data_IF_862458068164
#
_entry.id   IF_862458068164
#
_cell.length_a   1.000
_cell.length_b   1.000
_cell.length_c   1.000
_cell.angle_alpha   90.00
_cell.angle_beta   90.00
_cell.angle_gamma   90.00
#
_symmetry.space_group_name_H-M   'P 1'
#
loop_
_entity.id
_entity.type
_entity.pdbx_description
1 polymer ?
#
# COMPACT_ATOMS: atom_id res chain seq x y z
N UNK A 1 17.06 7.78 46.22
CA UNK A 1 17.20 6.69 45.61
C UNK A 1 16.45 6.79 44.36
N UNK A 2 15.06 6.85 44.36
CA UNK A 2 13.16 6.28 43.91
C UNK A 2 13.66 7.81 42.71
N UNK A 3 13.94 8.95 42.94
CA UNK A 3 13.74 9.93 41.41
C UNK A 3 14.56 9.90 40.84
N UNK A 4 15.40 9.81 41.17
CA UNK A 4 16.79 9.40 40.35
C UNK A 4 16.81 8.59 39.11
N UNK A 5 16.47 6.94 39.44
CA UNK A 5 15.37 5.78 38.93
C UNK A 5 14.48 6.11 38.14
N UNK A 6 13.53 7.27 38.61
CA UNK A 6 11.78 7.88 37.71
C UNK A 6 12.86 9.08 36.35
N UNK A 7 14.14 10.18 36.82
CA UNK A 7 14.12 10.33 35.62
C UNK A 7 15.29 9.97 34.44
N UNK A 8 15.87 8.77 34.86
CA UNK A 8 16.59 7.79 34.56
C UNK A 8 15.42 7.04 33.47
N UNK A 9 14.34 6.69 33.94
CA UNK A 9 13.23 5.79 33.06
C UNK A 9 12.57 6.83 31.58
N UNK A 10 12.25 8.29 32.10
CA UNK A 10 11.97 8.96 31.83
C UNK A 10 12.80 9.19 30.17
N UNK A 11 14.39 9.50 30.45
CA UNK A 11 15.58 9.67 29.60
C UNK A 11 15.23 8.29 28.63
N UNK A 12 15.12 7.10 29.46
CA UNK A 12 15.30 5.90 28.61
C UNK A 12 13.81 6.24 27.56
N UNK A 13 13.06 6.94 27.93
CA UNK A 13 11.27 6.61 27.11
C UNK A 13 11.76 7.64 26.23
N UNK A 14 12.57 8.50 26.09
CA UNK A 14 12.83 9.56 25.09
C UNK A 14 14.02 9.07 24.21
N UNK A 15 14.87 8.35 24.61
CA UNK A 15 15.94 7.81 23.49
C UNK A 15 15.11 6.84 22.77
N UNK A 16 14.38 6.10 23.35
CA UNK A 16 13.77 5.04 22.35
C UNK A 16 13.46 5.72 21.28
N UNK A 17 13.75 5.69 19.76
CA UNK A 17 14.15 6.40 18.71
C UNK A 17 12.74 6.01 17.98
N UNK A 18 11.95 7.02 17.48
CA UNK A 18 11.21 7.02 17.02
C UNK A 18 10.46 5.33 15.95
N UNK A 19 9.68 5.06 16.49
CA UNK A 19 9.28 3.42 15.67
C UNK A 19 9.41 3.47 14.13
N UNK A 20 10.18 2.63 13.61
CA UNK A 20 10.28 3.35 11.94
C UNK A 20 9.14 2.38 11.71
N UNK A 21 8.34 3.29 11.41
CA UNK A 21 7.05 2.62 11.00
C UNK A 21 6.88 2.04 9.41
N UNK A 22 5.97 1.22 8.88
CA UNK A 22 6.56 0.68 7.22
C UNK A 22 4.65 0.76 7.06
N UNK A 23 4.49 1.99 5.87
CA UNK A 23 3.74 2.28 5.23
C UNK A 23 3.14 0.82 4.45
N UNK A 24 1.89 0.47 3.99
CA UNK A 24 1.82 -0.81 3.47
C UNK A 24 0.72 -0.09 2.22
N UNK A 25 0.96 -0.20 1.18
CA UNK A 25 -0.19 -0.14 -0.17
C UNK A 25 -0.68 -1.09 -0.62
N UNK A 26 -1.41 -1.67 -0.95
CA UNK A 26 -2.20 -2.64 -1.98
C UNK A 26 -1.61 -2.10 -3.50
N UNK A 27 -1.30 -3.16 -3.86
CA UNK A 27 -1.92 -3.41 -5.34
C UNK A 27 -2.92 -4.42 -5.76
N UNK A 28 -4.00 -3.83 -6.28
CA UNK A 28 -4.57 -4.72 -7.33
C UNK A 28 -4.64 -4.86 -8.97
N UNK A 29 -3.84 -5.69 -9.50
CA UNK A 29 -3.65 -5.43 -11.11
C UNK A 29 -4.19 -6.77 -11.69
N UNK A 30 -4.33 -7.24 -13.00
CA UNK A 30 -4.18 -8.83 -13.42
C UNK A 30 -3.30 -9.36 -13.52
N UNK A 31 -2.81 -10.25 -13.60
CA UNK A 31 -1.30 -11.19 -13.95
C UNK A 31 -1.29 -11.17 -15.58
N UNK A 32 -2.49 -11.29 -16.67
CA UNK A 32 -2.32 -11.91 -17.70
C UNK A 32 -1.80 -10.52 -18.42
N UNK A 33 -0.54 -10.98 -19.32
CA UNK A 33 0.42 -10.10 -20.05
C UNK A 33 -0.33 -9.16 -21.34
N UNK A 34 -1.66 -9.75 -21.63
CA UNK A 34 -2.47 -9.32 -22.35
C UNK A 34 -3.47 -7.74 -22.20
N UNK A 35 -3.09 -7.43 -20.62
CA UNK A 35 -3.32 -6.53 -20.12
C UNK A 35 -2.76 -4.97 -20.33
N UNK A 36 -2.49 -4.39 -20.62
CA UNK A 36 -1.59 -3.02 -20.78
C UNK A 36 -1.10 -2.56 -19.56
N UNK A 37 -1.66 -2.68 -18.20
CA UNK A 37 -1.78 -2.87 -16.56
C UNK A 37 -1.37 -3.51 -16.29
N UNK A 38 -0.71 -5.06 -16.80
CA UNK A 38 -0.75 -5.91 -15.39
C UNK A 38 -0.08 -5.92 -14.52
N UNK A 39 0.27 -6.92 -13.57
CA UNK A 39 1.28 -6.66 -12.27
C UNK A 39 2.39 -6.69 -12.68
N UNK A 40 2.98 -7.34 -13.54
CA UNK A 40 4.35 -7.57 -14.09
C UNK A 40 5.04 -5.97 -14.59
N UNK A 41 3.81 -5.01 -15.50
CA UNK A 41 4.30 -3.88 -15.29
C UNK A 41 4.23 -2.64 -14.33
N UNK A 42 3.00 -2.70 -13.58
CA UNK A 42 2.94 -1.70 -12.72
C UNK A 42 3.46 -2.25 -11.52
N UNK A 43 3.62 -3.42 -10.80
CA UNK A 43 4.21 -4.18 -10.11
C UNK A 43 5.82 -3.64 -10.10
N UNK A 44 6.47 -3.66 -11.24
CA UNK A 44 7.82 -3.47 -11.44
C UNK A 44 7.78 -1.72 -11.27
N UNK A 45 6.93 -0.66 -11.98
CA UNK A 45 7.28 0.41 -12.12
C UNK A 45 7.32 1.04 -10.43
N UNK A 46 6.14 0.13 -9.51
CA UNK A 46 5.69 0.78 -8.18
C UNK A 46 7.33 -0.02 -7.56
N UNK A 47 7.58 -0.83 -7.86
CA UNK A 47 8.67 -1.48 -6.65
C UNK A 47 9.94 -0.02 -7.00
N UNK A 48 10.53 -0.07 -8.23
CA UNK A 48 11.31 0.95 -8.48
C UNK A 48 10.49 2.55 -7.83
N UNK A 49 9.98 3.04 -7.57
CA UNK A 49 8.87 3.68 -7.09
C UNK A 49 9.25 4.22 -5.45
N UNK A 50 9.26 3.01 -4.90
CA UNK A 50 9.33 2.71 -3.34
C UNK A 50 11.12 2.53 -3.08
N UNK A 51 11.99 1.84 -4.08
CA UNK A 51 13.19 1.91 -3.81
C UNK A 51 13.76 2.94 -3.72
N UNK A 52 13.27 4.11 -4.63
CA UNK A 52 13.68 5.48 -4.90
C UNK A 52 12.93 6.19 -3.68
N UNK A 53 11.32 5.91 -2.86
CA UNK A 53 11.35 6.75 -2.07
C UNK A 53 12.21 6.43 -0.69
N UNK A 54 12.19 4.71 -0.41
CA UNK A 54 12.96 4.36 0.63
C UNK A 54 14.83 4.48 0.60
N UNK A 55 14.82 5.26 -0.31
CA UNK A 55 16.55 5.38 -0.57
C UNK A 55 16.72 6.66 -0.24
N UNK A 56 15.56 7.58 0.24
CA UNK A 56 15.70 8.74 0.11
C UNK A 56 15.32 8.92 1.72
N UNK A 57 15.85 9.56 2.23
CA UNK A 57 15.48 9.68 3.73
C UNK A 57 14.94 10.94 4.13
N UNK A 58 14.40 11.89 3.62
CA UNK A 58 13.89 13.42 3.43
C UNK A 58 12.60 13.50 2.96
N UNK A 59 12.25 12.05 2.18
CA UNK A 59 10.82 12.27 2.32
C UNK A 59 9.65 11.85 2.79
N UNK A 60 10.08 10.78 3.95
CA UNK A 60 9.56 10.39 4.77
C UNK A 60 10.57 9.50 5.65
N UNK A 61 11.48 10.99 6.55
CA UNK A 61 11.84 9.91 7.60
C UNK A 61 11.36 9.29 8.73
N UNK A 62 12.12 8.39 8.65
CA UNK A 62 11.80 6.96 9.76
C UNK A 62 10.53 6.72 9.37
N UNK A 63 10.44 6.53 8.29
CA UNK A 63 9.50 5.60 7.66
C UNK A 63 9.99 4.92 6.31
N UNK A 64 9.14 3.51 6.20
CA UNK A 64 9.47 2.93 4.81
C UNK A 64 7.94 2.69 3.87
N UNK A 65 8.33 2.88 2.83
CA UNK A 65 7.26 2.30 1.78
C UNK A 65 7.36 0.68 0.91
N UNK A 66 6.10 -0.24 1.23
CA UNK A 66 6.23 -1.41 0.72
C UNK A 66 4.58 -1.69 0.05
N UNK A 67 4.45 -2.29 -0.82
CA UNK A 67 3.06 -3.05 -1.39
C UNK A 67 2.81 -4.60 -1.27
N UNK A 68 1.75 -4.25 -1.15
CA UNK A 68 1.04 -6.21 -1.38
C UNK A 68 0.16 -6.07 -2.78
N UNK A 69 0.07 -7.27 -3.09
CA UNK A 69 -0.26 -7.91 -4.38
C UNK A 69 -1.06 -8.76 -4.07
N UNK A 70 -2.37 -8.51 -5.03
CA UNK A 70 -3.41 -9.39 -4.90
C UNK A 70 -3.78 -9.49 -6.84
N UNK A 71 -3.87 -9.89 -7.46
CA UNK A 71 -4.56 -10.78 -8.90
C UNK A 71 -6.25 -10.44 -8.64
N UNK A 72 -6.47 -9.52 -9.36
CA UNK A 72 -8.02 -9.35 -9.71
C UNK A 72 -9.00 -9.79 -10.61
N UNK A 73 -8.32 -10.98 -11.28
CA UNK A 73 -8.70 -11.65 -12.20
C UNK A 73 -9.43 -10.96 -13.18
N UNK A 74 -9.64 -9.35 -13.32
CA UNK A 74 -10.46 -8.44 -13.73
C UNK A 74 -11.93 -9.02 -13.66
N UNK A 75 -12.45 -9.82 -11.86
CA UNK A 75 -13.95 -9.81 -11.98
C UNK A 75 -14.07 -8.69 -10.75
N UNK A 76 -14.92 -8.48 -10.43
CA UNK A 76 -15.25 -7.61 -9.52
C UNK A 76 -15.10 -8.31 -7.94
N UNK A 77 -15.89 -9.62 -7.99
CA UNK A 77 -16.38 -10.36 -7.07
C UNK A 77 -14.79 -10.97 -6.10
N UNK A 78 -13.87 -11.12 -7.05
CA UNK A 78 -12.50 -11.40 -6.72
C UNK A 78 -11.89 -10.09 -6.21
N UNK A 79 -11.90 -8.96 -6.91
CA UNK A 79 -11.22 -7.78 -6.44
C UNK A 79 -11.61 -6.82 -5.18
N UNK A 80 -13.40 -7.52 -5.41
CA UNK A 80 -13.54 -6.80 -4.05
C UNK A 80 -13.23 -7.78 -2.50
N UNK A 81 -13.26 -8.93 -2.52
CA UNK A 81 -12.54 -10.02 -1.53
C UNK A 81 -11.19 -9.55 -1.61
N UNK A 82 -10.26 -10.06 -2.73
CA UNK A 82 -8.98 -9.21 -2.24
C UNK A 82 -8.78 -8.20 -1.92
N UNK A 83 -9.61 -7.10 -1.97
CA UNK A 83 -8.95 -5.89 -1.38
C UNK A 83 -9.50 -5.58 0.22
N UNK A 84 -10.90 -6.51 0.59
CA UNK A 84 -11.26 -6.46 1.83
C UNK A 84 -10.17 -7.23 2.29
N UNK A 85 -9.67 -8.08 2.01
CA UNK A 85 -8.78 -8.93 2.44
C UNK A 85 -7.50 -7.97 3.39
N UNK A 86 -6.65 -7.73 1.83
CA UNK A 86 -5.62 -6.41 2.48
C UNK A 86 -6.00 -5.78 3.51
N UNK A 87 -7.21 -4.40 3.08
CA UNK A 87 -7.52 -4.01 3.79
C UNK A 87 -7.74 -4.55 5.54
N UNK A 88 -7.97 -5.47 6.08
CA UNK A 88 -8.50 -6.14 7.35
C UNK A 88 -7.38 -7.02 7.17
N UNK A 89 -6.96 -7.84 7.05
CA UNK A 89 -5.60 -8.54 7.30
C UNK A 89 -4.30 -7.92 6.70
N UNK A 90 -3.98 -6.96 6.08
CA UNK A 90 -2.90 -6.47 5.73
C UNK A 90 -2.57 -4.76 6.22
N UNK A 91 -3.78 -4.29 6.74
CA UNK A 91 -3.83 -3.51 6.88
C UNK A 91 -3.09 -1.80 6.26
N UNK A 92 -3.47 -2.19 4.70
CA UNK A 92 -3.30 -1.56 3.82
C UNK A 92 -3.36 -0.31 3.83
N UNK A 93 -2.94 1.11 3.33
CA UNK A 93 -3.58 2.29 3.94
C UNK A 93 -4.10 3.14 3.04
N UNK A 94 -3.28 2.58 1.54
CA UNK A 94 -4.19 3.23 0.24
C UNK A 94 -3.92 1.67 -0.85
N UNK A 95 -4.83 2.11 -1.86
CA UNK A 95 -5.21 0.75 -2.63
C UNK A 95 -4.84 1.62 -4.09
N UNK A 96 -3.74 1.11 -5.01
CA UNK A 96 -3.66 1.07 -6.40
C UNK A 96 -4.26 0.04 -7.39
N UNK A 97 -4.75 0.35 -8.19
CA UNK A 97 -5.85 -0.34 -8.87
C UNK A 97 -6.90 -0.52 -8.19
N UNK A 98 -8.38 -0.90 -8.51
CA UNK A 98 -7.92 -1.89 -9.95
C UNK A 98 -7.87 -1.61 -10.73
N UNK A 99 -7.47 -2.13 -12.14
CA UNK A 99 -7.54 -2.02 -13.15
C UNK A 99 -8.86 -2.12 -14.37
N UNK A 100 -9.71 -2.65 -14.02
CA UNK A 100 -10.66 -3.53 -14.51
C UNK A 100 -11.81 -2.54 -14.06
N UNK A 101 -12.80 -2.17 -15.18
CA UNK A 101 -13.83 -1.02 -14.66
C UNK A 101 -14.80 -1.32 -13.20
N UNK A 102 -15.32 -2.54 -13.66
CA UNK A 102 -16.27 -3.01 -12.77
C UNK A 102 -15.64 -3.42 -11.18
N UNK A 103 -14.29 -3.84 -11.19
CA UNK A 103 -13.61 -3.85 -10.30
C UNK A 103 -13.62 -2.34 -9.24
N UNK A 104 -13.59 -1.48 -9.96
CA UNK A 104 -12.99 -0.06 -9.87
C UNK A 104 -14.47 0.70 -8.70
N UNK A 105 -15.62 0.60 -9.47
CA UNK A 105 -16.62 1.06 -9.13
C UNK A 105 -17.18 0.66 -7.31
N UNK A 106 -16.57 -0.63 -7.19
CA UNK A 106 -17.28 -1.14 -5.73
C UNK A 106 -16.64 -0.87 -4.59
N UNK A 107 -15.20 -0.47 -4.59
CA UNK A 107 -14.18 -0.73 -3.97
C UNK A 107 -14.11 1.17 -3.71
N UNK A 108 -14.24 2.11 -4.01
CA UNK A 108 -14.83 3.37 -3.41
C UNK A 108 -15.44 3.23 -2.24
N UNK A 109 -16.12 2.47 -1.86
CA UNK A 109 -16.97 2.95 -0.27
C UNK A 109 -15.92 2.06 1.03
N UNK A 110 -15.15 1.87 0.73
CA UNK A 110 -14.40 1.59 2.02
C UNK A 110 -13.43 2.85 1.91
N UNK A 111 -13.14 3.31 3.17
CA UNK A 111 -12.14 4.85 3.81
C UNK A 111 -10.97 4.50 3.72
N UNK A 112 -10.50 3.76 2.53
CA UNK A 112 -9.05 3.86 2.02
C UNK A 112 -8.96 4.70 0.64
N UNK A 113 -7.58 5.65 0.76
CA UNK A 113 -7.51 6.24 -0.49
C UNK A 113 -7.34 5.18 -2.03
N UNK A 114 -7.85 5.36 -2.99
CA UNK A 114 -7.71 4.16 -4.36
C UNK A 114 -7.58 5.39 -4.84
N UNK A 115 -5.83 4.94 -5.57
CA UNK A 115 -5.57 5.19 -6.77
C UNK A 115 -5.50 4.25 -8.16
N UNK A 116 -6.45 4.89 -9.04
CA UNK A 116 -7.05 4.15 -10.08
C UNK A 116 -5.21 4.71 -11.40
N UNK A 117 -4.56 3.97 -11.90
CA UNK A 117 -3.70 4.65 -13.10
C UNK A 117 -4.54 4.30 -14.27
N UNK A 118 -5.26 3.46 -14.50
CA UNK A 118 -6.06 2.85 -15.70
C UNK A 118 -7.56 2.79 -15.92
N UNK A 119 -8.63 3.72 -14.82
CA UNK A 119 -10.00 3.59 -15.26
C UNK A 119 -10.31 4.49 -16.25
N UNK A 120 -9.98 3.52 -17.39
CA UNK A 120 -10.16 4.41 -18.81
C UNK A 120 -11.27 3.30 -19.68
N UNK A 121 -12.51 4.08 -19.77
CA UNK A 121 -13.90 3.07 -20.36
C UNK A 121 -13.71 2.46 -21.75
N UNK A 122 -12.27 2.44 -22.15
CA UNK A 122 -11.71 2.65 -23.21
C UNK A 122 -10.76 1.50 -23.93
N UNK A 123 -10.37 0.47 -22.69
CA UNK A 123 -9.99 -0.58 -23.34
C UNK A 123 -10.80 -1.79 -23.55
N UNK A 124 -11.64 -1.89 -24.41
CA UNK A 124 -12.30 -2.96 -25.40
C UNK A 124 -11.99 -2.45 -26.71
#
# INVERSE_FOLDING_TARGET
MATLARILTLILMGALGTVAERFLIGLQAPQALSNPFSVMRLGAALQIAFDSLNSNPTFMPNHTFAFTYADCACDAKVSLDSFVTQVREKGIIALLGPVCAEASEVSFFIRVPILMPSCCPLCN
#
